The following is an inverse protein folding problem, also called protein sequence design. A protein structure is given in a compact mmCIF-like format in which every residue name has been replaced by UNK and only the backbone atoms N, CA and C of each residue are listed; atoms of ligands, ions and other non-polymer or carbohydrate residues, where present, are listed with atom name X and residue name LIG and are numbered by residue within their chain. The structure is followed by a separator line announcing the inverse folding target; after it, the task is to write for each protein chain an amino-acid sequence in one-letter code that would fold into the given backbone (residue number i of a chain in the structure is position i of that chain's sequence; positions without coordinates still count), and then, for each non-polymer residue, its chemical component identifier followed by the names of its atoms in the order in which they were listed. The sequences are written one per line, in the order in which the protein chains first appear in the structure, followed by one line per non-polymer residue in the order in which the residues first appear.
data_IF_367468396611
#
_entry.id   IF_367468396611
#
_cell.length_a   1.000
_cell.length_b   1.000
_cell.length_c   1.000
_cell.angle_alpha   90.00
_cell.angle_beta   90.00
_cell.angle_gamma   90.00
#
_symmetry.space_group_name_H-M   'P 1'
#
loop_
_entity.id
_entity.type
_entity.pdbx_description
1 polymer ?
#
# COMPACT_ATOMS: atom_id res chain seq x y z
N UNK A 1 25.18 -4.35 43.82
CA UNK A 1 25.80 -4.53 42.83
C UNK A 1 25.72 -3.69 41.64
N UNK A 2 24.29 -3.19 41.39
CA UNK A 2 24.32 -2.29 40.07
C UNK A 2 24.80 -1.17 39.75
N UNK A 3 24.04 -0.63 41.07
CA UNK A 3 24.34 0.82 41.58
C UNK A 3 26.05 1.17 41.90
N UNK A 4 27.07 0.02 42.17
CA UNK A 4 28.43 0.85 42.26
C UNK A 4 28.99 0.60 40.61
N UNK A 5 28.80 -0.49 40.32
CA UNK A 5 29.06 -0.16 38.56
C UNK A 5 28.44 1.25 37.88
N UNK A 6 27.35 1.38 37.88
CA UNK A 6 26.68 2.58 37.36
C UNK A 6 27.52 3.98 37.79
N UNK A 7 27.67 4.02 38.94
CA UNK A 7 28.66 4.94 39.68
C UNK A 7 29.88 5.15 38.99
N UNK A 8 30.69 4.06 38.71
CA UNK A 8 31.79 3.86 38.41
C UNK A 8 32.11 4.35 36.62
N UNK A 9 30.91 3.49 36.08
CA UNK A 9 30.75 4.27 34.54
C UNK A 9 30.82 5.98 34.70
N UNK A 10 29.68 6.44 35.58
CA UNK A 10 29.34 8.11 35.27
C UNK A 10 30.83 8.32 36.10
N UNK A 11 31.51 8.06 36.60
CA UNK A 11 32.56 8.69 37.20
C UNK A 11 33.91 8.65 35.96
N UNK A 12 34.19 8.01 35.44
CA UNK A 12 34.86 7.63 34.26
C UNK A 12 34.46 8.36 33.29
N UNK A 13 33.28 8.63 33.02
CA UNK A 13 32.72 9.63 31.56
C UNK A 13 32.50 11.19 32.35
N UNK A 14 33.09 11.46 33.58
CA UNK A 14 33.16 12.71 34.31
C UNK A 14 34.04 12.92 34.26
N UNK A 15 35.37 12.20 34.55
CA UNK A 15 36.96 12.25 34.52
C UNK A 15 37.12 12.00 32.88
N UNK A 16 36.91 12.04 32.13
CA UNK A 16 36.98 11.70 30.83
C UNK A 16 36.38 11.99 29.65
N UNK A 17 35.52 13.41 30.15
CA UNK A 17 34.36 13.53 29.18
C UNK A 17 34.71 13.15 27.60
N UNK A 18 35.40 14.27 26.96
CA UNK A 18 35.76 14.37 26.01
C UNK A 18 36.33 12.89 25.51
N UNK A 19 37.05 12.72 25.61
CA UNK A 19 37.19 10.97 25.11
C UNK A 19 36.02 9.92 25.20
N UNK A 20 35.40 10.15 25.83
CA UNK A 20 33.89 9.43 25.74
C UNK A 20 33.14 9.91 24.60
N UNK A 21 32.96 11.55 24.68
CA UNK A 21 32.23 12.28 23.44
C UNK A 21 32.94 11.60 22.46
N UNK A 22 34.47 11.63 22.32
CA UNK A 22 34.58 11.26 21.14
C UNK A 22 34.42 9.84 20.22
N UNK A 23 34.74 9.18 21.23
CA UNK A 23 34.30 7.44 21.26
C UNK A 23 32.50 7.63 20.79
N UNK A 24 31.72 8.48 21.26
CA UNK A 24 30.74 8.38 21.18
C UNK A 24 30.37 8.50 20.21
N UNK A 25 30.54 9.52 19.57
CA UNK A 25 31.22 10.37 17.89
C UNK A 25 31.40 9.12 16.84
N UNK A 26 32.54 8.24 17.06
CA UNK A 26 33.17 8.01 16.24
C UNK A 26 32.19 6.56 16.42
N UNK A 27 31.72 5.74 17.39
CA UNK A 27 30.47 5.21 17.07
C UNK A 27 29.24 5.10 16.50
N UNK A 28 28.80 6.53 16.72
CA UNK A 28 27.68 6.78 16.03
C UNK A 28 27.26 7.17 14.17
N UNK A 29 29.05 7.48 14.20
CA UNK A 29 28.86 7.72 12.82
C UNK A 29 29.45 6.80 12.26
N UNK A 30 30.07 5.98 12.86
CA UNK A 30 30.65 4.10 12.29
C UNK A 30 28.90 3.45 11.63
N UNK A 31 27.74 3.39 12.64
CA UNK A 31 26.93 2.98 13.43
C UNK A 31 25.80 3.51 11.88
N UNK A 32 26.24 4.90 11.68
CA UNK A 32 25.51 5.68 10.63
C UNK A 32 25.71 5.10 9.10
N UNK A 33 26.83 5.18 8.98
CA UNK A 33 27.24 4.64 7.84
C UNK A 33 26.47 3.39 7.62
N UNK A 34 27.33 2.46 8.28
CA UNK A 34 26.77 0.38 8.67
C UNK A 34 25.01 0.84 8.26
N UNK A 35 24.50 1.58 8.62
CA UNK A 35 22.76 1.51 8.86
C UNK A 35 22.42 2.05 7.55
N UNK A 36 22.86 3.38 6.89
CA UNK A 36 22.84 3.39 5.50
C UNK A 36 23.01 3.10 4.42
N UNK A 37 24.17 2.03 4.48
CA UNK A 37 24.80 1.47 3.41
C UNK A 37 23.87 -0.22 3.25
N UNK A 38 23.49 -0.71 4.59
CA UNK A 38 22.47 -2.06 5.32
C UNK A 38 21.22 -1.40 5.10
N UNK A 39 20.76 -0.97 4.93
CA UNK A 39 19.57 -0.65 5.29
C UNK A 39 18.55 -1.13 4.35
N UNK A 40 17.77 -1.79 4.76
CA UNK A 40 17.23 -3.08 4.15
C UNK A 40 15.09 -3.13 4.83
N UNK A 41 14.71 -3.00 3.83
CA UNK A 41 13.30 -2.88 4.59
C UNK A 41 12.55 -4.16 3.77
N UNK A 42 12.18 -5.00 4.44
CA UNK A 42 11.10 -6.39 3.78
C UNK A 42 9.51 -6.31 4.35
N UNK A 43 8.96 -5.46 3.20
CA UNK A 43 7.61 -5.62 3.45
C UNK A 43 6.96 -6.85 2.51
N UNK A 44 7.15 -8.08 2.75
CA UNK A 44 6.17 -9.06 2.55
C UNK A 44 6.02 -9.93 3.61
N UNK A 45 4.80 -9.49 4.00
CA UNK A 45 3.73 -10.39 4.79
C UNK A 45 4.18 -11.68 4.92
N UNK A 46 4.22 -12.25 3.89
CA UNK A 46 4.16 -13.63 4.26
C UNK A 46 5.71 -14.07 4.70
N UNK A 47 6.45 -13.43 4.63
CA UNK A 47 7.75 -13.59 5.09
C UNK A 47 7.77 -13.70 6.53
N UNK A 48 6.92 -13.08 6.90
CA UNK A 48 6.61 -12.80 8.86
C UNK A 48 6.20 -14.47 9.13
N UNK A 49 5.76 -15.19 8.45
CA UNK A 49 5.85 -16.61 9.19
C UNK A 49 6.61 -17.54 9.02
N UNK A 50 7.04 -18.76 9.65
CA UNK A 50 8.00 -19.29 9.24
C UNK A 50 7.09 -20.63 8.62
N UNK A 51 7.87 -20.82 7.53
CA UNK A 51 7.23 -21.55 6.31
C UNK A 51 6.92 -23.20 6.72
N UNK A 52 7.90 -23.67 7.93
CA UNK A 52 8.13 -24.95 8.75
C UNK A 52 7.14 -25.06 9.57
N UNK A 53 5.83 -24.10 9.79
CA UNK A 53 4.58 -24.32 10.57
C UNK A 53 3.64 -25.12 9.65
N UNK A 54 3.40 -25.93 10.22
CA UNK A 54 2.25 -27.06 9.76
C UNK A 54 0.92 -26.10 9.11
N UNK A 55 0.12 -25.39 10.14
CA UNK A 55 -0.53 -24.42 9.28
C UNK A 55 -0.35 -23.70 8.25
N UNK A 56 0.84 -22.80 8.35
CA UNK A 56 1.66 -22.05 7.25
C UNK A 56 1.60 -22.83 5.68
N UNK A 57 2.40 -24.09 6.14
CA UNK A 57 2.58 -24.86 5.08
C UNK A 57 1.22 -25.04 3.88
N UNK A 58 -0.04 -25.61 5.31
CA UNK A 58 -0.86 -25.53 4.22
C UNK A 58 -1.78 -24.20 4.04
N UNK A 59 -1.73 -23.27 4.39
CA UNK A 59 -2.04 -21.77 3.99
C UNK A 59 -1.53 -21.57 2.78
N UNK A 60 0.09 -21.95 2.32
CA UNK A 60 0.83 -21.67 1.48
C UNK A 60 0.79 -22.35 -0.10
N UNK A 61 0.35 -24.12 0.39
CA UNK A 61 -0.08 -24.81 -0.89
C UNK A 61 -1.66 -24.47 -0.73
N UNK A 62 -2.73 -23.63 -0.02
CA UNK A 62 -3.99 -23.22 -0.32
C UNK A 62 -3.91 -21.86 -1.36
N UNK A 63 -3.02 -21.24 -1.02
CA UNK A 63 -2.82 -20.25 -1.95
C UNK A 63 -2.18 -19.89 -3.36
N UNK A 64 -1.32 -21.43 -2.93
CA UNK A 64 -0.75 -21.78 -4.41
C UNK A 64 -1.80 -22.50 -5.92
N UNK A 65 -2.75 -23.27 -4.85
CA UNK A 65 -3.88 -23.98 -5.44
C UNK A 65 -4.39 -22.93 -6.08
N UNK A 66 -5.25 -21.99 -5.43
CA UNK A 66 -6.21 -20.87 -5.21
C UNK A 66 -5.63 -19.54 -5.40
N UNK A 67 -4.73 -18.82 -6.40
CA UNK A 67 -4.13 -17.54 -6.34
C UNK A 67 -5.17 -16.68 -5.95
N UNK A 68 -4.67 -16.08 -5.64
CA UNK A 68 -5.82 -14.65 -5.35
C UNK A 68 -5.36 -13.33 -6.10
N UNK A 69 -5.66 -12.78 -7.04
CA UNK A 69 -5.04 -11.34 -7.57
C UNK A 69 -4.72 -10.66 -6.61
N UNK A 70 -3.38 -10.52 -6.99
CA UNK A 70 -2.87 -9.03 -6.04
C UNK A 70 -3.53 -7.71 -6.89
N UNK A 71 -3.56 -7.51 -7.68
CA UNK A 71 -4.18 -6.01 -8.34
C UNK A 71 -5.05 -6.82 -9.32
N UNK A 72 -6.31 -5.72 -8.76
CA UNK A 72 -7.73 -5.87 -10.13
C UNK A 72 -7.84 -4.56 -10.77
N UNK A 73 -7.71 -4.55 -11.62
CA UNK A 73 -8.40 -3.66 -12.44
C UNK A 73 -9.91 -3.42 -12.75
N UNK A 74 -10.54 -2.35 -12.34
CA UNK A 74 -11.95 -2.53 -12.34
C UNK A 74 -12.02 -1.15 -13.62
N UNK A 75 -12.45 -1.58 -14.54
CA UNK A 75 -12.91 -0.66 -15.71
C UNK A 75 -14.44 -0.50 -15.86
N UNK A 76 -14.58 0.57 -15.31
CA UNK A 76 -15.94 1.55 -15.75
C UNK A 76 -16.77 1.87 -17.02
N UNK A 77 -17.40 1.22 -18.07
CA UNK A 77 -17.84 2.45 -19.13
C UNK A 77 -19.50 2.73 -18.99
N UNK A 78 -19.96 3.71 -19.53
CA UNK A 78 -21.18 3.89 -20.19
C UNK A 78 -22.00 2.56 -20.42
N UNK A 79 -21.07 1.78 -21.91
CA UNK A 79 -21.92 0.94 -22.11
C UNK A 79 -21.16 -0.31 -22.19
N UNK A 80 -21.56 -1.63 -22.04
CA UNK A 80 -21.21 -2.79 -22.24
C UNK A 80 -20.15 -2.98 -23.23
N UNK A 81 -20.20 -2.68 -24.44
CA UNK A 81 -18.95 -3.03 -25.11
C UNK A 81 -18.31 -1.58 -25.36
N UNK A 82 -18.18 -0.51 -25.05
CA UNK A 82 -17.27 0.42 -24.61
C UNK A 82 -16.22 -0.17 -23.05
N UNK A 83 -17.01 -1.02 -22.49
CA UNK A 83 -16.41 -1.57 -21.09
C UNK A 83 -15.34 -2.92 -21.68
N UNK A 84 -15.66 -3.54 -22.67
CA UNK A 84 -15.35 -4.72 -22.95
C UNK A 84 -14.35 -3.97 -24.20
N UNK A 85 -14.06 -3.31 -25.07
CA UNK A 85 -13.13 -2.69 -25.93
C UNK A 85 -11.98 -1.95 -24.68
N UNK A 86 -12.36 -1.59 -24.17
CA UNK A 86 -11.65 -0.36 -22.65
C UNK A 86 -10.52 -1.64 -22.23
N UNK A 87 -11.18 -2.88 -21.51
CA UNK A 87 -10.76 -3.74 -20.98
C UNK A 87 -9.99 -4.48 -21.80
N UNK A 88 -10.07 -4.82 -23.04
CA UNK A 88 -9.38 -5.88 -24.26
C UNK A 88 -7.61 -4.95 -25.03
N UNK A 89 -7.92 -3.50 -24.82
CA UNK A 89 -7.04 -2.77 -25.26
C UNK A 89 -6.08 -2.64 -23.84
N UNK A 90 -6.59 -2.10 -22.91
CA UNK A 90 -5.95 -1.98 -21.67
C UNK A 90 -5.33 -3.76 -21.55
N UNK A 91 -5.96 -4.80 -21.59
CA UNK A 91 -5.30 -5.91 -21.46
C UNK A 91 -3.92 -6.72 -21.83
N UNK A 92 -4.50 -6.09 -23.65
CA UNK A 92 -3.64 -6.02 -24.70
C UNK A 92 -1.86 -5.31 -24.35
N UNK A 93 -2.56 -4.06 -24.05
CA UNK A 93 -1.10 -3.65 -23.74
C UNK A 93 -0.04 -3.79 -22.55
N UNK A 94 -0.90 -4.42 -21.74
CA UNK A 94 0.05 -4.84 -19.97
C UNK A 94 0.08 -5.98 -20.63
N UNK A 95 0.04 -7.11 -20.94
CA UNK A 95 0.83 -8.33 -21.31
C UNK A 95 1.76 -8.22 -22.33
N UNK A 96 2.12 -6.89 -22.62
CA UNK A 96 3.28 -6.87 -23.32
C UNK A 96 4.80 -6.55 -22.07
N UNK A 97 4.08 -6.00 -21.15
CA UNK A 97 4.79 -5.49 -19.79
C UNK A 97 5.58 -6.70 -18.80
N UNK A 98 5.82 -7.81 -19.86
CA UNK A 98 6.37 -8.59 -18.82
C UNK A 98 7.72 -8.28 -17.81
N UNK A 99 8.22 -7.38 -17.83
CA UNK A 99 8.81 -7.02 -16.88
C UNK A 99 8.68 -6.18 -15.70
N UNK A 100 7.13 -6.09 -15.47
CA UNK A 100 6.76 -5.97 -14.59
C UNK A 100 5.24 -6.31 -14.00
N UNK A 101 4.51 -7.41 -15.17
CA UNK A 101 3.28 -7.75 -15.00
C UNK A 101 4.04 -9.43 -15.58
N UNK A 102 3.53 -10.46 -14.44
CA UNK A 102 4.01 -12.22 -14.37
C UNK A 102 2.69 -12.72 -15.16
N UNK A 103 1.35 -12.38 -14.95
CA UNK A 103 0.11 -12.94 -15.04
C UNK A 103 -0.77 -11.72 -15.25
N UNK A 104 -1.63 -12.09 -16.85
CA UNK A 104 -2.79 -11.35 -16.53
C UNK A 104 -3.93 -12.41 -16.84
N UNK A 105 -5.10 -12.29 -16.34
CA UNK A 105 -6.26 -12.86 -16.89
C UNK A 105 -7.77 -11.86 -16.39
N UNK A 106 -8.78 -11.59 -17.61
CA UNK A 106 -10.04 -11.33 -17.94
C UNK A 106 -11.23 -12.34 -17.58
N UNK A 107 -10.82 -12.43 -16.23
CA UNK A 107 -12.11 -13.20 -15.74
C UNK A 107 -13.55 -13.64 -16.61
N UNK A 108 -14.07 -12.51 -16.87
CA UNK A 108 -15.26 -12.58 -18.34
C UNK A 108 -15.41 -12.88 -19.44
N UNK A 109 -13.88 -12.70 -19.87
CA UNK A 109 -13.45 -13.10 -21.37
C UNK A 109 -12.92 -14.21 -22.10
N UNK A 110 -12.91 -15.14 -20.76
CA UNK A 110 -12.63 -16.99 -21.21
C UNK A 110 -12.98 -17.12 -22.30
N UNK A 111 -12.73 -17.89 -23.55
CA UNK A 111 -12.88 -18.69 -24.50
C UNK A 111 -14.30 -19.42 -24.09
N UNK A 112 -14.12 -19.97 -23.06
CA UNK A 112 -14.85 -20.99 -22.37
C UNK A 112 -16.64 -20.09 -22.17
N UNK A 113 -16.38 -19.15 -21.36
CA UNK A 113 -18.16 -18.25 -21.50
C UNK A 113 -18.46 -17.80 -22.97
N UNK A 114 -17.55 -17.42 -23.67
CA UNK A 114 -17.91 -16.96 -25.09
C UNK A 114 -18.30 -17.74 -25.96
N UNK A 115 -18.50 -19.62 -26.20
CA UNK A 115 -18.70 -20.21 -26.30
C UNK A 115 -20.03 -20.80 -25.76
N UNK A 116 -20.20 -20.83 -24.43
CA UNK A 116 -20.85 -21.50 -23.62
C UNK A 116 -21.87 -20.94 -22.46
N UNK A 117 -21.60 -19.30 -22.89
CA UNK A 117 -22.06 -18.44 -22.45
C UNK A 117 -23.41 -18.85 -21.65
N UNK A 118 -24.47 -19.18 -23.13
CA UNK A 118 -25.86 -19.50 -23.03
C UNK A 118 -26.41 -20.19 -22.19
N UNK A 119 -25.09 -21.72 -21.53
CA UNK A 119 -25.81 -22.53 -20.82
C UNK A 119 -26.04 -22.21 -19.07
N UNK A 120 -25.66 -20.65 -19.36
CA UNK A 120 -25.36 -20.03 -17.76
C UNK A 120 -27.25 -19.18 -17.78
N UNK A 121 -28.03 -19.38 -18.72
CA UNK A 121 -29.31 -18.51 -19.09
C UNK A 121 -30.29 -18.77 -18.63
N UNK A 122 -31.08 -19.10 -17.96
CA UNK A 122 -32.71 -19.55 -17.93
C UNK A 122 -32.70 -20.00 -19.21
N UNK A 123 -33.68 -20.84 -19.56
CA UNK A 123 -33.92 -21.47 -20.47
C UNK A 123 -34.77 -20.22 -21.13
N UNK A 124 -35.71 -19.85 -20.41
CA UNK A 124 -36.81 -18.48 -20.82
C UNK A 124 -35.99 -17.30 -21.43
N UNK A 125 -34.64 -17.19 -20.92
CA UNK A 125 -34.20 -15.57 -21.24
C UNK A 125 -33.00 -16.77 -22.86
N UNK A 126 -32.95 -17.82 -23.04
CA UNK A 126 -32.30 -18.40 -24.04
C UNK A 126 -33.34 -17.82 -25.04
N UNK A 127 -34.52 -18.96 -25.00
CA UNK A 127 -35.47 -18.59 -25.75
C UNK A 127 -35.81 -17.13 -26.28
N UNK A 128 -35.79 -16.36 -25.36
CA UNK A 128 -36.40 -14.41 -25.62
C UNK A 128 -35.07 -13.98 -26.51
N UNK A 129 -33.72 -14.34 -26.26
CA UNK A 129 -32.75 -14.13 -27.11
C UNK A 129 -32.48 -14.42 -28.48
N UNK A 130 -33.05 -15.65 -28.67
CA UNK A 130 -32.85 -16.21 -29.82
C UNK A 130 -33.97 -15.95 -30.65
N UNK A 131 -34.90 -15.67 -30.16
CA UNK A 131 -36.41 -14.86 -30.64
C UNK A 131 -36.29 -13.80 -31.44
N UNK A 132 -35.37 -13.18 -30.32
CA UNK A 132 -35.19 -11.91 -30.92
C UNK A 132 -34.11 -11.59 -31.53
N UNK A 133 -32.83 -12.51 -31.85
CA UNK A 133 -31.71 -12.36 -32.76
C UNK A 133 -32.82 -12.91 -33.91
N UNK A 134 -33.42 -13.86 -34.09
CA UNK A 134 -34.33 -14.49 -35.53
C UNK A 134 -35.16 -13.43 -36.00
N UNK A 135 -35.33 -12.14 -35.34
CA UNK A 135 -35.89 -11.03 -35.61
C UNK A 135 -35.67 -10.07 -36.37
N UNK A 136 -34.36 -9.57 -35.44
CA UNK A 136 -33.45 -9.11 -35.95
C UNK A 136 -32.46 -9.24 -37.26
N UNK A 137 -32.63 -10.61 -37.64
CA UNK A 137 -31.72 -11.50 -38.38
C UNK A 137 -31.85 -10.63 -40.19
N UNK A 138 -32.90 -9.84 -40.52
CA UNK A 138 -32.53 -9.28 -41.49
C UNK A 138 -31.61 -7.97 -41.65
N UNK A 139 -32.22 -7.09 -40.68
CA UNK A 139 -31.29 -6.34 -40.21
C UNK A 139 -29.95 -6.63 -40.14
N UNK A 140 -29.75 -7.48 -39.09
CA UNK A 140 -28.32 -7.81 -38.93
C UNK A 140 -27.49 -8.17 -40.13
N UNK A 141 -27.96 -8.98 -41.04
CA UNK A 141 -27.64 -9.31 -42.75
C UNK A 141 -26.81 -8.15 -43.12
N UNK A 142 -27.92 -6.95 -43.13
CA UNK A 142 -27.70 -5.67 -43.97
C UNK A 142 -26.27 -5.08 -43.46
N UNK A 143 -26.48 -5.26 -41.90
CA UNK A 143 -24.81 -4.16 -41.15
C UNK A 143 -23.73 -5.35 -41.27
N UNK A 144 -24.24 -6.64 -41.63
CA UNK A 144 -23.15 -7.36 -41.61
C UNK A 144 -22.59 -6.98 -43.25
N UNK A 145 -22.90 -6.33 -43.92
CA UNK A 145 -22.62 -6.38 -45.55
C UNK A 145 -22.06 -5.43 -45.84
N UNK A 146 -22.74 -4.07 -45.11
CA UNK A 146 -21.79 -3.09 -45.12
C UNK A 146 -21.83 -2.99 -43.13
N UNK A 147 -20.55 -2.10 -42.74
CA UNK A 147 -20.78 -2.33 -41.36
C UNK A 147 -20.47 -0.18 -41.19
N UNK A 148 -20.65 -0.11 -42.23
CA UNK A 148 -20.14 1.67 -41.84
C UNK A 148 -22.04 2.36 -41.58
N UNK A 149 -21.83 3.72 -41.33
CA UNK A 149 -23.13 4.31 -41.38
C UNK A 149 -24.13 4.43 -42.45
N UNK A 150 -23.48 4.34 -44.04
CA UNK A 150 -24.60 3.85 -45.37
C UNK A 150 -25.31 2.62 -44.79
N UNK A 151 -24.57 1.57 -44.89
CA UNK A 151 -25.31 0.50 -44.15
C UNK A 151 -26.28 0.42 -42.87
N UNK A 152 -26.56 1.40 -42.14
CA UNK A 152 -27.00 1.54 -41.28
C UNK A 152 -28.21 2.26 -41.76
N UNK A 153 -28.22 3.48 -42.25
CA UNK A 153 -29.06 4.06 -43.20
C UNK A 153 -29.64 3.17 -43.74
N UNK A 154 -29.41 2.34 -44.93
CA UNK A 154 -29.90 1.77 -45.40
C UNK A 154 -30.90 0.65 -44.82
N UNK A 155 -30.35 -0.21 -43.76
CA UNK A 155 -31.00 -1.15 -42.61
C UNK A 155 -32.39 -0.43 -42.42
N UNK A 156 -32.20 0.78 -42.05
CA UNK A 156 -33.22 1.92 -40.91
C UNK A 156 -34.13 2.15 -42.03
N UNK A 157 -34.06 2.31 -43.53
CA UNK A 157 -34.57 2.42 -44.54
C UNK A 157 -35.34 1.37 -45.18
N UNK A 158 -35.04 -0.08 -44.76
CA UNK A 158 -35.24 -1.17 -45.14
C UNK A 158 -36.64 -1.69 -43.72
N UNK A 159 -36.06 -1.34 -42.30
CA UNK A 159 -36.83 -1.09 -41.14
C UNK A 159 -38.09 -0.03 -42.08
N UNK A 160 -38.20 0.90 -42.32
CA UNK A 160 -39.45 1.88 -42.31
C UNK A 160 -40.06 1.57 -43.61
N UNK A 161 -39.88 1.21 -44.35
CA UNK A 161 -40.57 0.58 -45.43
C UNK A 161 -41.47 -1.06 -45.01
N UNK A 162 -40.72 -1.90 -44.14
CA UNK A 162 -41.14 -2.81 -43.42
C UNK A 162 -43.02 -2.32 -43.00
N UNK A 163 -42.33 -0.95 -42.13
CA UNK A 163 -43.48 -0.18 -40.92
C UNK A 163 -44.50 0.21 -41.96
N UNK A 164 -44.03 0.63 -43.41
CA UNK A 164 -45.54 1.17 -44.57
C UNK A 164 -46.02 -0.10 -45.00
N UNK A 165 -45.35 -1.49 -44.92
CA UNK A 165 -45.82 -2.51 -45.34
C UNK A 165 -46.65 -2.81 -44.19
N UNK A 166 -46.73 -2.70 -43.25
CA UNK A 166 -47.28 -3.51 -41.90
C UNK A 166 -46.56 -4.78 -41.31
N UNK A 167 -45.71 -4.91 -41.52
CA UNK A 167 -44.73 -6.25 -41.31
C UNK A 167 -43.90 -5.63 -40.00
N UNK A 168 -43.62 -4.54 -39.83
CA UNK A 168 -43.64 -4.00 -38.66
C UNK A 168 -44.32 -2.83 -38.10
N UNK A 169 -44.39 -2.67 -36.87
CA UNK A 169 -45.10 -1.91 -35.81
C UNK A 169 -44.08 -1.05 -35.97
N UNK A 170 -44.83 0.48 -35.78
CA UNK A 170 -43.63 1.72 -35.72
C UNK A 170 -43.07 1.76 -33.82
N UNK A 171 -43.62 1.52 -33.04
CA UNK A 171 -43.08 1.43 -31.91
C UNK A 171 -42.07 0.48 -31.53
N UNK A 172 -41.98 -0.06 -32.67
CA UNK A 172 -40.75 -1.50 -32.70
C UNK A 172 -39.14 -0.17 -33.41
N UNK A 173 -39.58 0.85 -33.90
CA UNK A 173 -38.28 1.72 -34.00
C UNK A 173 -37.97 2.34 -33.63
N UNK A 174 -39.18 3.10 -32.26
CA UNK A 174 -38.65 4.51 -31.37
C UNK A 174 -37.49 4.19 -30.95
N UNK A 175 -37.18 3.02 -30.07
CA UNK A 175 -35.74 3.01 -29.52
C UNK A 175 -34.71 2.75 -30.06
N UNK A 176 -34.59 2.31 -31.07
CA UNK A 176 -33.58 2.28 -32.14
C UNK A 176 -32.93 3.89 -32.86
N UNK A 177 -33.87 4.35 -33.07
CA UNK A 177 -34.23 5.96 -33.38
C UNK A 177 -33.63 6.73 -32.96
N UNK A 178 -34.17 6.63 -31.00
CA UNK A 178 -33.96 7.39 -30.20
C UNK A 178 -32.45 7.13 -29.48
N UNK A 179 -32.01 5.91 -29.68
CA UNK A 179 -30.50 5.44 -29.09
C UNK A 179 -29.23 6.38 -30.49
N UNK A 180 -30.21 6.04 -31.96
CA UNK A 180 -29.49 6.89 -33.02
C UNK A 180 -29.28 8.16 -33.07
N UNK A 181 -30.11 8.73 -32.68
CA UNK A 181 -30.39 10.39 -32.64
C UNK A 181 -29.49 10.57 -31.25
N UNK A 182 -29.67 9.95 -30.16
CA UNK A 182 -28.85 10.37 -28.57
C UNK A 182 -27.03 10.38 -29.30
N UNK A 183 -27.22 9.12 -29.92
CA UNK A 183 -25.64 9.02 -30.02
C UNK A 183 -24.94 9.94 -31.29
N UNK A 184 -25.50 10.52 -32.46
CA UNK A 184 -25.33 11.68 -33.28
C UNK A 184 -25.02 12.72 -32.68
N UNK A 185 -26.63 13.21 -31.62
CA UNK A 185 -26.02 14.21 -31.23
C UNK A 185 -24.92 14.61 -30.08
N UNK A 186 -24.63 13.46 -29.40
CA UNK A 186 -23.55 13.39 -28.36
C UNK A 186 -21.91 13.53 -29.66
N UNK A 187 -22.07 12.69 -30.69
CA UNK A 187 -20.88 12.75 -31.85
C UNK A 187 -20.75 14.48 -32.54
N UNK A 188 -21.89 15.11 -32.23
CA UNK A 188 -22.13 16.57 -33.11
C UNK A 188 -21.65 16.97 -31.67
N UNK A 189 -21.75 16.78 -30.35
CA UNK A 189 -21.17 18.15 -29.26
C UNK A 189 -19.44 17.55 -29.26
N UNK A 190 -19.30 17.19 -29.63
CA UNK A 190 -17.69 16.59 -29.33
C UNK A 190 -17.60 15.56 -28.54
N UNK A 191 -18.65 15.23 -27.88
CA UNK A 191 -18.74 14.03 -26.90
C UNK A 191 -18.56 12.48 -27.22
N UNK A 192 -17.91 11.74 -26.48
CA UNK A 192 -18.02 10.08 -26.89
C UNK A 192 -19.50 9.74 -27.13
N UNK A 193 -19.13 9.15 -28.68
CA UNK A 193 -20.80 8.89 -28.86
C UNK A 193 -20.87 7.11 -28.77
N UNK A 194 -21.50 6.32 -27.84
CA UNK A 194 -21.15 4.67 -28.09
C UNK A 194 -22.46 4.44 -28.35
N UNK A 195 -23.04 3.70 -29.60
CA UNK A 195 -24.26 2.87 -29.33
C UNK A 195 -24.08 1.80 -28.72
N UNK A 196 -24.75 1.48 -27.77
CA UNK A 196 -24.90 -0.33 -27.11
C UNK A 196 -25.91 -1.33 -27.97
N UNK A 197 -25.20 -2.07 -28.79
CA UNK A 197 -25.99 -3.02 -29.53
C UNK A 197 -26.65 -4.37 -28.54
N UNK A 198 -26.51 -3.94 -27.26
CA UNK A 198 -26.55 -5.25 -26.29
C UNK A 198 -27.85 -4.27 -25.97
N UNK A 199 -27.91 -3.27 -25.53
CA UNK A 199 -29.16 -2.21 -25.06
C UNK A 199 -30.42 -2.53 -26.28
N UNK A 200 -29.58 -2.40 -27.28
CA UNK A 200 -31.09 -2.40 -28.10
C UNK A 200 -31.31 -3.79 -28.42
N UNK A 201 -30.72 -4.78 -28.67
CA UNK A 201 -31.58 -6.01 -28.90
C UNK A 201 -31.64 -6.59 -27.77
N UNK A 202 -31.24 -6.32 -26.03
CA UNK A 202 -32.08 -7.07 -25.04
C UNK A 202 -33.62 -5.98 -24.91
N UNK A 203 -33.67 -5.21 -25.45
CA UNK A 203 -34.35 -4.16 -25.02
C UNK A 203 -34.65 -3.09 -23.63
N UNK A 204 -33.65 -3.52 -22.87
CA UNK A 204 -33.34 -3.20 -21.54
C UNK A 204 -32.80 -1.88 -21.52
N UNK A 205 -31.71 -1.22 -20.24
CA UNK A 205 -30.57 -0.53 -20.44
C UNK A 205 -29.98 -1.91 -19.50
N UNK A 206 -28.62 -1.45 -20.11
CA UNK A 206 -27.49 -2.16 -19.52
C UNK A 206 -27.23 -2.30 -17.64
N UNK A 207 -27.51 -3.25 -17.40
CA UNK A 207 -26.93 -2.79 -15.37
C UNK A 207 -26.04 -2.78 -15.22
N UNK A 208 -25.72 -2.52 -14.08
CA UNK A 208 -24.29 -2.46 -13.52
C UNK A 208 -23.51 -2.69 -13.51
N UNK A 209 -23.31 -4.25 -13.52
CA UNK A 209 -22.29 -5.58 -13.72
C UNK A 209 -21.96 -5.34 -15.45
N UNK A 210 -22.61 -5.27 -16.19
CA UNK A 210 -22.76 -5.13 -17.69
C UNK A 210 -21.68 -4.05 -18.09
N UNK A 211 -21.66 -3.03 -17.12
CA UNK A 211 -21.05 -1.78 -17.23
C UNK A 211 -19.84 -1.70 -16.78
N UNK A 212 -19.41 -3.00 -16.01
CA UNK A 212 -17.80 -3.35 -15.22
C UNK A 212 -17.40 -4.49 -15.99
N UNK A 213 -16.03 -4.54 -16.11
CA UNK A 213 -15.06 -5.23 -16.61
C UNK A 213 -14.15 -5.57 -15.52
N UNK A 214 -13.58 -6.76 -15.36
CA UNK A 214 -12.02 -6.79 -14.48
C UNK A 214 -11.49 -7.31 -15.33
N UNK A 215 -10.28 -6.94 -14.88
CA UNK A 215 -8.88 -7.61 -15.48
C UNK A 215 -8.03 -7.83 -13.95
N UNK A 216 -8.12 -9.29 -13.43
CA UNK A 216 -6.85 -10.13 -12.75
C UNK A 216 -5.29 -10.04 -13.45
N UNK A 217 -4.61 -9.29 -12.28
CA UNK A 217 -2.85 -8.67 -12.72
C UNK A 217 -2.26 -9.23 -11.40
N UNK A 218 -0.86 -9.98 -11.75
CA UNK A 218 -0.18 -10.55 -10.92
C UNK A 218 1.07 -9.95 -11.31
N UNK A 219 0.92 -9.05 -10.45
CA UNK A 219 2.56 -7.90 -10.76
C UNK A 219 3.63 -8.88 -10.48
N UNK A 220 4.93 -7.89 -10.83
CA UNK A 220 6.39 -8.30 -10.06
C UNK A 220 6.30 -7.31 -9.15
N UNK A 221 6.35 -7.81 -7.64
CA UNK A 221 6.20 -6.87 -6.21
C UNK A 221 7.96 -6.75 -5.82
N UNK A 222 8.32 -5.43 -5.93
CA UNK A 222 9.59 -5.14 -5.28
C UNK A 222 9.36 -5.37 -3.59
N UNK A 223 9.44 -5.76 -3.20
CA UNK A 223 9.46 -6.15 -1.38
C UNK A 223 10.48 -5.52 -0.61
N UNK A 224 11.81 -4.87 -1.33
CA UNK A 224 11.98 -3.88 -0.87
C UNK A 224 12.01 -2.75 -0.59
N UNK A 225 10.47 -1.84 -1.70
CA UNK A 225 10.27 -0.34 -1.57
C UNK A 225 9.27 -0.68 -0.02
N UNK A 226 9.12 0.46 -0.02
CA UNK A 226 7.74 0.50 1.29
C UNK A 226 6.33 0.35 0.72
N UNK A 227 6.16 0.85 -1.08
CA UNK A 227 4.89 0.33 -1.93
C UNK A 227 5.58 -0.47 -2.62
N UNK A 228 5.30 -1.77 -2.13
CA UNK A 228 5.85 -3.10 -3.68
C UNK A 228 5.62 -2.97 -4.77
N UNK A 229 3.96 -2.48 -5.28
CA UNK A 229 3.43 -2.88 -6.21
C UNK A 229 3.00 -1.84 -6.74
N UNK A 230 4.00 -0.27 -6.21
CA UNK A 230 3.90 0.99 -7.04
C UNK A 230 4.60 0.77 -8.44
N UNK A 231 5.30 0.53 -9.00
CA UNK A 231 6.24 0.18 -9.81
C UNK A 231 4.97 0.00 -10.74
N UNK A 232 4.01 -1.12 -10.60
CA UNK A 232 2.85 -2.08 -11.64
C UNK A 232 1.84 -1.54 -11.58
N UNK A 233 1.40 -0.46 -10.67
CA UNK A 233 -0.02 0.29 -10.00
C UNK A 233 0.08 1.22 -11.27
N UNK A 234 1.35 2.28 -10.71
CA UNK A 234 1.75 3.57 -12.00
C UNK A 234 1.78 3.07 -13.48
N UNK A 235 2.19 1.70 -13.83
CA UNK A 235 2.56 1.64 -15.45
C UNK A 235 0.94 0.91 -16.30
N UNK A 236 0.18 0.37 -14.94
CA UNK A 236 -1.10 0.19 -15.28
C UNK A 236 -1.94 1.48 -15.45
N UNK A 237 -1.97 2.62 -14.24
CA UNK A 237 -2.92 3.84 -14.29
C UNK A 237 -2.06 4.82 -15.43
N UNK A 238 -0.93 4.80 -16.11
CA UNK A 238 -0.32 5.23 -17.53
C UNK A 238 -0.50 4.88 -18.53
N UNK A 239 -0.49 3.41 -18.57
CA UNK A 239 -1.31 3.03 -20.14
C UNK A 239 -2.50 3.00 -20.14
N UNK A 240 -3.52 3.08 -19.34
CA UNK A 240 -5.02 3.51 -19.44
C UNK A 240 -4.71 5.24 -19.85
N UNK A 241 -4.36 6.17 -19.24
CA UNK A 241 -4.09 7.26 -19.99
C UNK A 241 -3.38 7.69 -21.42
N UNK A 242 -2.22 6.67 -21.88
CA UNK A 242 -1.92 6.35 -22.79
C UNK A 242 -2.70 6.02 -24.34
N UNK A 243 -3.30 5.06 -23.94
CA UNK A 243 -4.54 4.56 -24.67
C UNK A 243 -5.49 5.57 -24.61
N UNK A 244 -5.77 6.53 -24.11
CA UNK A 244 -7.26 7.34 -23.83
C UNK A 244 -8.37 7.11 -23.75
N UNK A 245 -8.26 6.24 -22.88
CA UNK A 245 -9.61 4.58 -22.54
C UNK A 245 -10.50 5.81 -22.09
N UNK A 246 -10.11 6.96 -21.67
CA UNK A 246 -11.19 7.77 -20.91
C UNK A 246 -11.97 8.34 -21.55
N UNK A 247 -10.97 8.80 -22.90
CA UNK A 247 -11.51 10.36 -23.89
C UNK A 247 -12.41 9.09 -25.26
N UNK A 248 -11.74 7.84 -25.37
CA UNK A 248 -11.95 7.03 -26.59
C UNK A 248 -13.89 6.32 -26.21
N UNK A 249 -13.83 5.55 -24.66
CA UNK A 249 -14.62 4.78 -24.48
C UNK A 249 -15.15 5.29 -23.11
N UNK A 250 -15.16 6.49 -22.48
CA UNK A 250 -15.06 7.40 -21.72
C UNK A 250 -15.39 6.10 -20.44
N UNK A 251 -14.23 5.60 -20.11
CA UNK A 251 -13.95 4.16 -19.59
C UNK A 251 -13.08 4.78 -18.35
N UNK A 252 -13.79 4.57 -16.93
CA UNK A 252 -13.26 5.09 -15.91
C UNK A 252 -12.35 3.86 -15.23
N UNK A 253 -11.12 3.75 -14.96
CA UNK A 253 -9.87 2.46 -14.72
C UNK A 253 -9.46 3.04 -13.33
N UNK A 254 -9.93 2.20 -12.41
CA UNK A 254 -9.68 1.99 -10.45
C UNK A 254 -9.09 0.90 -10.50
N UNK A 255 -7.80 0.84 -9.46
CA UNK A 255 -7.41 0.16 -8.67
C UNK A 255 -7.63 -0.74 -7.35
N UNK A 256 -8.00 -1.75 -7.39
CA UNK A 256 -7.79 -2.54 -6.30
C UNK A 256 -7.72 -3.69 -6.03
N UNK A 257 -7.52 -4.79 -4.80
CA UNK A 257 -6.63 -6.01 -4.40
C UNK A 257 -5.95 -5.72 -2.97
N UNK A 258 -5.42 -6.54 -2.81
CA UNK A 258 -4.22 -6.74 -1.72
C UNK A 258 -3.22 -5.80 -1.60
N UNK A 259 -2.94 -5.59 -3.03
CA UNK A 259 -1.56 -4.83 -3.23
C UNK A 259 -1.57 -3.26 -3.06
N UNK A 260 -2.71 -3.20 -4.37
CA UNK A 260 -3.05 -1.23 -4.12
C UNK A 260 -3.63 -1.15 -3.02
N UNK A 261 -3.94 -1.62 -1.75
CA UNK A 261 -4.94 -1.26 -0.47
C UNK A 261 -4.03 -1.33 0.74
N UNK A 262 -2.94 -2.38 0.18
CA UNK A 262 -1.77 -1.84 1.41
C UNK A 262 -0.59 -0.76 0.70
N UNK A 263 -0.69 -1.05 -0.66
CA UNK A 263 0.57 0.41 -1.50
C UNK A 263 -0.20 1.99 -0.86
N UNK A 264 -1.76 1.92 -0.76
CA UNK A 264 -2.37 3.07 -0.38
C UNK A 264 -2.44 3.54 0.98
N UNK A 265 -2.39 2.10 1.98
CA UNK A 265 -1.84 2.08 3.34
C UNK A 265 -0.95 3.21 3.95
N UNK A 266 0.36 2.19 3.32
CA UNK A 266 1.74 3.10 3.43
C UNK A 266 1.86 4.63 3.02
N UNK A 267 1.57 4.64 1.34
CA UNK A 267 1.63 5.99 1.07
C UNK A 267 0.63 6.95 1.71
N UNK A 268 -0.01 6.55 2.54
CA UNK A 268 -1.03 7.31 3.75
C UNK A 268 -0.27 7.58 4.69
N UNK A 269 0.66 7.13 5.40
CA UNK A 269 1.36 7.04 6.32
C UNK A 269 2.35 7.64 5.89
N UNK A 270 3.18 8.08 4.76
CA UNK A 270 4.24 9.00 4.15
C UNK A 270 3.85 9.77 4.03
N UNK A 271 2.67 10.34 3.85
CA UNK A 271 1.53 11.55 3.09
C UNK A 271 1.77 12.24 4.49
N UNK A 272 2.58 13.46 4.37
CA UNK A 272 2.98 14.70 5.21
C UNK A 272 3.68 13.75 6.22
N UNK A 273 4.59 13.19 6.33
CA UNK A 273 5.38 12.77 7.67
C UNK A 273 6.40 13.52 7.66
N UNK A 274 6.91 15.00 6.66
CA UNK A 274 7.56 15.47 6.86
C UNK A 274 6.88 17.03 7.89
N UNK A 275 5.49 16.99 7.90
CA UNK A 275 4.50 17.70 9.10
C UNK A 275 4.76 17.42 10.19
N UNK A 276 4.24 16.13 10.39
CA UNK A 276 3.86 14.99 11.25
C UNK A 276 4.96 15.24 12.01
N UNK A 277 6.46 14.62 11.22
CA UNK A 277 7.57 15.02 11.80
C UNK A 277 8.07 15.97 12.93
N UNK A 278 7.58 17.06 12.06
CA UNK A 278 8.28 18.52 12.43
C UNK A 278 7.09 19.26 13.89
N UNK A 279 5.93 18.55 13.55
CA UNK A 279 5.07 18.82 14.75
C UNK A 279 5.52 18.14 15.91
N UNK A 280 5.92 16.78 15.60
CA UNK A 280 5.50 15.73 17.14
C UNK A 280 7.64 16.09 17.56
N UNK A 281 8.81 16.63 16.80
CA UNK A 281 9.62 17.37 17.57
C UNK A 281 9.54 18.48 17.89
N UNK A 282 8.64 19.25 17.67
CA UNK A 282 8.38 20.62 17.95
C UNK A 282 7.82 20.41 19.70
N UNK A 283 6.58 19.48 19.73
CA UNK A 283 6.10 19.05 20.84
C UNK A 283 7.29 18.69 21.76
N UNK A 284 7.94 17.11 21.33
CA UNK A 284 8.87 16.92 22.32
C UNK A 284 10.20 18.03 22.56
N UNK A 285 10.45 19.06 21.84
CA UNK A 285 11.31 20.09 22.20
C UNK A 285 10.77 21.00 23.52
N UNK A 286 9.30 21.42 23.00
CA UNK A 286 8.72 21.85 24.17
C UNK A 286 8.37 21.29 25.52
N UNK A 287 8.30 20.02 25.46
CA UNK A 287 8.25 19.31 27.16
C UNK A 287 9.42 19.28 27.58
N UNK A 288 10.35 19.30 26.68
CA UNK A 288 12.09 18.89 26.80
C UNK A 288 12.42 20.59 27.34
N UNK A 289 12.29 21.13 26.97
CA UNK A 289 11.84 22.87 27.66
C UNK A 289 11.74 22.97 28.66
N UNK A 290 9.55 22.92 28.92
CA UNK A 290 9.40 22.87 30.17
C UNK A 290 9.87 22.00 31.25
N UNK A 291 10.36 20.80 30.82
CA UNK A 291 10.78 19.97 32.00
C UNK A 291 11.97 20.59 32.44
N UNK A 292 13.60 20.77 31.42
CA UNK A 292 14.99 20.57 31.92
C UNK A 292 15.10 22.27 31.91
N UNK A 293 14.54 23.33 31.13
CA UNK A 293 14.61 25.13 31.08
C UNK A 293 16.03 25.67 30.79
N UNK A 294 16.63 24.47 30.30
CA UNK A 294 18.27 24.61 29.84
C UNK A 294 18.53 24.13 29.02
N UNK A 295 18.75 24.78 27.49
CA UNK A 295 19.07 24.62 26.08
C UNK A 295 20.89 23.51 26.34
N UNK A 296 21.30 23.27 27.13
CA UNK A 296 22.88 22.71 27.21
C UNK A 296 22.14 21.11 27.66
N UNK A 297 21.81 21.27 28.85
CA UNK A 297 20.87 19.85 28.88
C UNK A 297 19.89 19.44 27.62
N UNK A 298 19.18 20.01 27.29
CA UNK A 298 18.53 19.74 26.04
C UNK A 298 19.35 19.29 25.13
N UNK A 299 20.31 19.67 24.61
CA UNK A 299 21.42 19.82 23.78
C UNK A 299 21.85 18.13 23.99
N UNK A 300 22.59 17.98 24.94
CA UNK A 300 23.25 16.56 25.72
C UNK A 300 21.81 15.54 25.26
N UNK A 301 20.78 15.37 25.69
CA UNK A 301 19.54 14.63 25.74
C UNK A 301 19.55 14.25 24.53
N UNK A 302 19.20 15.50 23.25
CA UNK A 302 19.10 14.93 21.76
C UNK A 302 20.07 14.27 21.79
N UNK A 303 21.74 15.03 21.57
CA UNK A 303 22.93 14.27 21.13
C UNK A 303 22.79 12.85 21.58
N UNK A 304 22.74 12.49 22.56
CA UNK A 304 22.56 10.99 23.48
C UNK A 304 21.42 10.09 22.64
N UNK A 305 20.51 10.69 22.24
CA UNK A 305 19.19 10.02 21.74
C UNK A 305 19.85 9.81 20.24
N UNK A 306 19.95 10.57 19.66
CA UNK A 306 20.51 10.72 18.08
C UNK A 306 21.77 9.34 17.90
N UNK A 307 22.19 9.67 18.89
CA UNK A 307 23.73 8.60 18.63
C UNK A 307 23.12 7.44 19.27
N UNK A 308 22.23 7.32 20.24
CA UNK A 308 21.63 5.59 20.62
C UNK A 308 20.49 5.16 19.46
N UNK A 309 20.10 5.89 18.75
CA UNK A 309 18.98 5.59 17.94
C UNK A 309 20.00 5.15 16.73
N UNK A 310 21.17 5.48 16.06
CA UNK A 310 21.99 4.89 15.07
C UNK A 310 22.60 4.03 15.81
N UNK A 311 23.01 3.66 16.99
CA UNK A 311 23.74 2.45 17.49
C UNK A 311 22.40 1.14 17.03
N UNK A 312 21.14 1.55 18.25
CA UNK A 312 20.24 0.89 18.01
C UNK A 312 20.17 0.37 15.98
N UNK A 313 19.57 1.48 15.53
CA UNK A 313 19.25 0.60 14.03
C UNK A 313 20.38 -0.30 13.32
N UNK A 314 22.30 0.10 13.72
CA UNK A 314 22.91 -0.52 13.24
C UNK A 314 22.62 -1.85 14.03
N UNK A 315 22.45 -2.11 15.17
CA UNK A 315 22.90 -3.66 15.79
C UNK A 315 21.28 -4.06 15.74
N UNK A 316 20.46 -3.51 15.19
CA UNK A 316 19.35 -4.46 14.86
C UNK A 316 19.38 -5.08 13.54
N UNK A 317 19.84 -3.76 12.07
CA UNK A 317 20.01 -4.23 11.03
C UNK A 317 21.06 -5.77 11.09
N UNK A 318 21.76 -5.40 12.21
CA UNK A 318 23.48 -6.94 12.38
C UNK A 318 22.63 -7.66 12.82
N UNK A 319 21.24 -8.28 13.90
CA UNK A 319 20.44 -8.85 14.05
C UNK A 319 19.90 -9.49 13.41
N UNK A 320 19.05 -8.45 12.61
CA UNK A 320 18.08 -9.44 11.97
C UNK A 320 17.97 -9.43 10.00
N UNK A 321 19.03 -8.59 9.92
CA UNK A 321 19.41 -8.39 8.57
C UNK A 321 18.56 -7.39 7.23
N UNK A 322 17.16 -7.27 7.53
CA UNK A 322 16.40 -6.58 6.86
C UNK A 322 14.90 -6.46 7.93
N UNK A 323 14.96 -4.65 7.93
CA UNK A 323 13.66 -4.33 9.22
C UNK A 323 12.22 -4.78 8.40
N UNK A 324 11.09 -5.15 9.29
CA UNK A 324 10.23 -5.47 9.04
C UNK A 324 9.55 -4.21 9.64
N UNK A 325 7.93 -4.07 8.86
CA UNK A 325 7.43 -3.08 9.40
C UNK A 325 6.80 -3.07 10.94
N UNK A 326 7.07 -3.87 11.84
CA UNK A 326 6.41 -3.76 12.79
C UNK A 326 7.94 -3.45 14.07
N UNK A 327 9.32 -3.83 13.13
CA UNK A 327 10.35 -3.53 13.46
C UNK A 327 10.58 -2.13 13.53
N UNK A 328 10.14 -2.13 12.52
CA UNK A 328 10.62 -0.22 12.62
C UNK A 328 9.76 0.61 13.32
N UNK A 329 8.47 0.05 13.77
CA UNK A 329 7.64 0.78 14.78
C UNK A 329 8.66 1.22 16.43
N UNK A 330 9.48 0.39 16.44
CA UNK A 330 10.35 0.22 17.67
C UNK A 330 11.23 1.75 17.65
N UNK A 331 11.79 1.91 16.62
CA UNK A 331 12.17 3.28 16.39
C UNK A 331 11.91 4.49 17.22
N UNK A 332 10.33 4.59 16.47
CA UNK A 332 9.48 5.64 17.35
C UNK A 332 9.04 5.13 19.07
N UNK A 333 9.24 4.22 19.58
CA UNK A 333 9.05 3.86 20.66
C UNK A 333 10.29 4.42 21.48
N UNK A 334 11.44 3.79 20.82
CA UNK A 334 13.03 4.00 21.12
C UNK A 334 13.07 5.88 21.64
N UNK A 335 12.99 6.38 21.15
CA UNK A 335 12.72 8.10 20.75
C UNK A 335 11.89 8.13 22.24
N UNK A 336 10.71 7.64 22.11
CA UNK A 336 9.93 8.05 23.93
C UNK A 336 10.49 7.67 24.90
N UNK A 337 11.25 6.60 25.47
CA UNK A 337 11.54 6.15 26.03
C UNK A 337 13.33 6.10 26.47
N UNK A 338 13.91 6.71 24.95
CA UNK A 338 15.26 7.37 25.66
C UNK A 338 15.26 9.11 26.43
N UNK A 339 13.76 9.53 25.68
CA UNK A 339 13.61 11.00 26.44
C UNK A 339 13.30 10.73 28.02
N UNK A 340 12.37 9.78 27.96
CA UNK A 340 11.99 9.64 29.25
C UNK A 340 13.37 9.53 30.50
N UNK A 341 14.65 8.62 30.19
CA UNK A 341 15.42 8.43 30.94
C UNK A 341 16.60 9.06 30.68
N UNK A 342 16.53 10.48 29.80
CA UNK A 342 17.22 11.56 29.76
C UNK A 342 16.65 13.10 30.54
N UNK A 343 15.33 12.92 30.79
CA UNK A 343 14.69 13.62 31.39
C UNK A 343 14.68 13.48 33.15
N UNK A 344 13.93 11.74 33.33
CA UNK A 344 14.75 11.56 34.70
C UNK A 344 16.27 11.65 35.13
N UNK A 345 16.73 11.40 35.13
CA UNK A 345 18.67 11.79 34.95
C UNK A 345 18.89 13.18 35.11
N UNK A 346 18.30 13.91 34.22
CA UNK A 346 18.38 15.25 34.11
C UNK A 346 17.51 16.25 35.05
N UNK A 347 16.45 16.04 35.52
CA UNK A 347 15.89 16.24 36.72
C UNK A 347 16.66 16.09 37.94
N UNK A 348 16.95 14.51 38.05
CA UNK A 348 17.87 14.66 39.20
C UNK A 348 19.17 15.06 39.71
N UNK A 349 19.79 15.01 38.74
CA UNK A 349 21.09 15.82 38.12
C UNK A 349 21.32 17.43 38.53
N UNK A 350 19.69 18.23 37.94
CA UNK A 350 19.47 19.45 38.69
C UNK A 350 19.13 19.75 40.07
N UNK A 351 18.35 18.74 40.71
CA UNK A 351 18.50 18.61 41.68
C UNK A 351 19.58 18.97 42.88
N UNK A 352 20.68 17.78 42.44
CA UNK A 352 21.98 17.35 43.06
C UNK A 352 23.03 18.53 42.83
N UNK A 353 22.43 19.28 41.49
CA UNK A 353 23.51 20.60 41.32
C UNK A 353 23.25 21.63 42.18
N UNK A 354 21.84 21.38 42.31
CA UNK A 354 21.27 22.83 43.59
C UNK A 354 22.01 22.48 44.82
N UNK A 355 22.15 21.45 45.33
CA UNK A 355 22.74 20.65 46.68
C UNK A 355 23.65 21.14 46.67
N UNK A 356 24.49 20.23 46.19
CA UNK A 356 26.23 20.39 45.98
C UNK A 356 27.49 21.14 45.51
N UNK A 357 26.85 22.17 44.43
CA UNK A 357 27.62 22.76 43.99
C UNK A 357 28.33 22.82 42.63
N UNK A 358 29.15 21.86 42.48
CA UNK A 358 29.25 21.15 41.73
C UNK A 358 29.27 20.37 40.63
N UNK A 359 29.98 20.26 39.39
CA UNK A 359 29.29 19.46 38.49
C UNK A 359 29.33 17.96 38.66
N UNK A 360 30.58 17.54 39.14
CA UNK A 360 31.17 16.29 39.18
C UNK A 360 30.64 15.91 40.65
N UNK A 361 30.84 16.29 41.58
CA UNK A 361 29.84 15.57 42.43
C UNK A 361 28.21 15.49 42.53
N UNK A 362 27.45 16.45 41.63
CA UNK A 362 25.71 16.02 41.17
C UNK A 362 26.00 15.13 40.82
N UNK A 363 27.05 15.12 39.31
CA UNK A 363 26.42 13.84 38.15
C UNK A 363 26.63 12.62 39.13
N UNK A 364 27.97 12.35 40.28
CA UNK A 364 27.92 11.07 40.89
C UNK A 364 26.77 10.70 42.06
N UNK A 365 25.83 11.73 42.19
CA UNK A 365 25.11 11.79 43.09
C UNK A 365 24.22 11.38 42.59
N UNK A 366 23.79 11.85 41.66
CA UNK A 366 22.24 11.71 40.55
C UNK A 366 23.00 9.98 39.85
N UNK A 367 23.75 10.21 39.63
CA UNK A 367 24.13 8.23 39.56
C UNK A 367 23.63 7.10 40.66
N UNK A 368 24.05 7.61 41.46
CA UNK A 368 23.77 6.77 42.69
C UNK A 368 22.86 6.75 42.85
N UNK A 369 21.47 8.17 42.94
CA UNK A 369 19.95 8.11 43.33
C UNK A 369 18.92 7.86 42.24
N UNK A 370 19.41 7.90 40.62
CA UNK A 370 18.89 7.93 39.55
C UNK A 370 19.38 6.18 38.80
N UNK A 371 20.47 6.36 39.12
CA UNK A 371 20.63 4.91 38.26
C UNK A 371 20.56 3.55 38.59
N UNK A 372 20.48 3.06 39.65
CA UNK A 372 19.58 1.81 39.75
C UNK A 372 18.14 1.63 39.60
N UNK A 373 17.02 2.93 39.95
CA UNK A 373 15.76 2.77 39.51
C UNK A 373 15.87 2.60 37.96
N UNK A 374 16.42 3.70 37.13
CA UNK A 374 16.66 3.73 35.60
C UNK A 374 17.18 2.27 35.18
N UNK A 375 18.05 1.69 35.77
CA UNK A 375 18.56 0.22 35.30
C UNK A 375 17.40 -0.90 34.98
N UNK A 376 16.86 -0.53 36.23
CA UNK A 376 15.61 -1.99 36.53
C UNK A 376 14.53 -1.57 35.87
N UNK A 377 14.12 -0.10 35.77
CA UNK A 377 13.42 -0.03 34.38
C UNK A 377 13.69 -0.46 32.61
N UNK A 378 15.04 -0.28 32.24
CA UNK A 378 15.52 -0.46 31.00
C UNK A 378 15.94 -2.38 31.05
N UNK A 379 15.80 -2.91 31.94
CA UNK A 379 16.36 -4.53 32.34
C UNK A 379 14.71 -4.91 31.98
N UNK A 380 13.63 -4.54 32.95
CA UNK A 380 12.00 -4.84 33.01
C UNK A 380 11.68 -4.97 31.69
N UNK A 381 11.90 -3.66 30.84
CA UNK A 381 11.69 -3.49 29.67
C UNK A 381 12.26 -3.84 28.31
N UNK A 382 13.86 -4.31 28.44
CA UNK A 382 14.43 -5.09 27.99
C UNK A 382 13.89 -6.91 28.04
N UNK A 383 13.40 -6.92 29.16
CA UNK A 383 13.22 -8.56 29.36
C UNK A 383 11.59 -8.33 28.86
N UNK A 384 11.18 -7.61 28.91
CA UNK A 384 9.52 -7.49 28.57
C UNK A 384 9.64 -7.66 27.14
N UNK A 385 10.77 -6.82 26.27
CA UNK A 385 10.88 -7.33 24.80
C UNK A 385 11.11 -8.72 24.24
N UNK A 386 11.98 -9.65 25.24
CA UNK A 386 13.11 -10.33 24.90
C UNK A 386 12.05 -11.74 24.97
N UNK A 387 10.85 -11.62 25.65
CA UNK A 387 9.69 -12.55 25.85
C UNK A 387 9.27 -12.91 24.33
N UNK A 388 9.06 -12.34 23.83
CA UNK A 388 8.89 -12.20 22.37
C UNK A 388 10.14 -13.05 21.43
N UNK A 389 11.35 -12.75 21.36
CA UNK A 389 12.21 -13.73 21.08
C UNK A 389 11.68 -15.13 20.47
N UNK A 390 11.37 -15.90 21.40
CA UNK A 390 10.53 -17.13 21.09
C UNK A 390 9.76 -17.75 20.65
N UNK A 391 8.90 -16.58 19.69
CA UNK A 391 7.73 -16.74 19.10
C UNK A 391 7.56 -17.17 18.12
N UNK A 392 6.67 -17.89 17.33
CA UNK A 392 6.81 -18.06 15.93
C UNK A 392 6.68 -17.10 14.95
N UNK A 393 6.05 -16.07 15.19
CA UNK A 393 5.87 -14.76 14.38
C UNK A 393 7.37 -14.24 14.34
N UNK A 394 7.83 -14.49 13.43
CA UNK A 394 9.11 -13.56 12.92
C UNK A 394 9.18 -12.02 13.03
N UNK A 395 7.97 -11.20 12.91
CA UNK A 395 7.72 -9.49 12.97
C UNK A 395 8.00 -9.35 14.27
N UNK A 396 7.66 -10.18 15.20
CA UNK A 396 7.40 -9.89 16.87
C UNK A 396 8.36 -10.74 17.37
N UNK A 397 8.98 -11.23 17.23
CA UNK A 397 10.43 -12.19 17.58
C UNK A 397 11.68 -10.93 17.26
N UNK A 398 11.70 -10.51 15.91
CA UNK A 398 12.60 -9.70 15.42
C UNK A 398 12.44 -8.23 16.06
N UNK A 399 11.17 -7.82 16.57
CA UNK A 399 10.86 -6.78 17.52
C UNK A 399 11.63 -6.63 18.57
N UNK A 400 11.10 -7.80 19.26
CA UNK A 400 11.73 -8.65 20.69
C UNK A 400 13.43 -8.21 20.12
N UNK A 401 14.23 -9.00 19.63
CA UNK A 401 15.49 -8.54 19.77
C UNK A 401 16.48 -7.40 19.33
N UNK A 402 15.35 -6.70 18.17
CA UNK A 402 15.71 -5.28 18.18
C UNK A 402 15.56 -4.35 19.50
N UNK A 403 14.00 -4.60 20.23
CA UNK A 403 13.76 -3.82 21.27
C UNK A 403 14.82 -4.20 22.52
N UNK A 404 14.77 -5.26 22.93
CA UNK A 404 15.39 -5.47 23.59
C UNK A 404 17.38 -5.37 23.77
N UNK A 405 17.79 -5.11 23.03
CA UNK A 405 19.11 -5.08 22.84
C UNK A 405 18.97 -3.20 23.02
N UNK A 406 17.91 -2.63 22.12
CA UNK A 406 17.86 -1.07 22.04
C UNK A 406 17.55 -0.12 23.73
N UNK A 407 16.70 -0.71 24.01
CA UNK A 407 16.55 -0.80 25.99
C UNK A 407 18.06 -0.54 26.62
N UNK A 408 18.67 -1.69 26.41
CA UNK A 408 20.12 -1.79 26.97
C UNK A 408 20.83 -0.32 26.48
N UNK A 409 20.90 -0.26 24.75
CA UNK A 409 21.74 0.73 24.61
C UNK A 409 21.21 2.27 24.79
N UNK A 410 19.95 2.06 24.96
CA UNK A 410 19.19 3.79 25.52
C UNK A 410 19.48 4.06 27.33
N UNK A 411 19.78 2.77 27.56
CA UNK A 411 20.18 3.05 29.32
C UNK A 411 21.17 3.64 29.20
N UNK A 412 22.11 3.09 28.53
CA UNK A 412 23.66 3.13 28.32
C UNK A 412 24.33 4.58 27.79
#
# INVERSE_FOLDING_TARGET
MFGTAIFRLVDFCTRRAWWVILAAAILAGSCSVYAVRHFAVNTDNKALFPPELPWAQRAFDYMRAFPQPDVIAVIDAPTPEGAEEATGELATALARRKDLIRNLREPQDGAFFQRNGLLYLPTGEVARLTGGLAKAAPLLATLSADPSLRGALDALSDALAGVQAKYLPLDALTRPLDMAADTAQAALAGRPANFSWQVLASGREAQSDQLRRFIEIEPVLDYRAIEPGRNATDVIMRTAQELRLEQKYQARVRLTGLVPINDDGFATLTKNAGLNAAISLGAVALILWLALRSGRIILAVVASLAAGLTVSAAVGLLLVGALNLISVAFFVLFIGIGIDFGIQFSVRYRAERYELGTLRSALRSAARKAGPPLALAALSTAAGFASFVPTDYRGLSELGEIAGAGMVIAFL
#
